data_IF_525024394948
#
_entry.id   IF_525024394948
#
_cell.length_a   1.000
_cell.length_b   1.000
_cell.length_c   1.000
_cell.angle_alpha   90.00
_cell.angle_beta   90.00
_cell.angle_gamma   90.00
#
_symmetry.space_group_name_H-M   'P 1'
#
loop_
_entity.id
_entity.type
_entity.pdbx_description
1 polymer ?
#
# COMPACT_ATOMS: atom_id res chain seq x y z
N UNK A 1 -13.62 4.88 -10.54
CA UNK A 1 -12.88 4.01 -11.61
C UNK A 1 -12.23 2.68 -10.86
N UNK A 2 -12.82 1.23 -10.94
CA UNK A 2 -12.42 0.30 -10.31
C UNK A 2 -11.15 -0.19 -9.91
N UNK A 3 -10.52 0.10 -8.67
CA UNK A 3 -8.88 -0.61 -8.32
C UNK A 3 -8.78 -2.13 -8.32
N UNK A 4 -7.81 -2.43 -9.05
CA UNK A 4 -7.36 -4.10 -9.30
C UNK A 4 -7.29 -4.66 -8.01
N UNK A 5 -6.55 -3.84 -7.30
CA UNK A 5 -6.71 -4.42 -5.79
C UNK A 5 -7.23 -2.88 -4.78
N UNK A 6 -8.40 -3.63 -4.04
CA UNK A 6 -8.73 -2.87 -2.89
C UNK A 6 -8.25 -3.10 -1.66
N UNK A 7 -7.47 -2.28 -0.92
CA UNK A 7 -7.68 -2.62 0.91
C UNK A 7 -8.61 -1.96 1.26
N UNK A 8 -9.31 -2.79 1.74
CA UNK A 8 -10.35 -2.70 2.66
C UNK A 8 -9.89 -2.15 4.22
N UNK A 9 -10.01 -0.92 4.65
CA UNK A 9 -9.71 -1.00 6.05
C UNK A 9 -10.77 -0.67 6.99
N UNK A 10 -10.23 -1.63 8.04
CA UNK A 10 -11.31 -1.72 9.28
C UNK A 10 -12.67 -0.71 9.37
N UNK A 11 -13.91 -1.24 9.84
CA UNK A 11 -14.75 -0.30 9.98
C UNK A 11 -14.63 -0.02 11.43
N UNK A 12 -14.06 1.61 11.17
CA UNK A 12 -14.19 2.13 12.73
C UNK A 12 -12.42 3.17 12.15
N UNK A 13 -11.55 3.08 11.21
CA UNK A 13 -10.82 3.72 10.55
C UNK A 13 -10.96 5.07 9.75
N UNK A 14 -11.57 5.76 10.22
CA UNK A 14 -11.55 6.73 8.98
C UNK A 14 -10.48 8.08 8.73
N UNK A 15 -9.14 8.07 9.47
CA UNK A 15 -8.25 8.57 9.55
C UNK A 15 -6.94 7.70 10.07
N UNK A 16 -5.92 8.22 9.08
CA UNK A 16 -4.82 7.53 9.38
C UNK A 16 -4.19 8.54 10.50
N UNK A 17 -3.84 8.31 11.74
CA UNK A 17 -3.25 9.31 12.58
C UNK A 17 -1.90 10.45 12.20
N UNK A 18 -1.60 11.80 11.62
CA UNK A 18 -0.86 12.30 10.91
C UNK A 18 0.42 12.61 11.78
N UNK A 19 0.19 12.67 13.45
CA UNK A 19 1.25 13.34 14.41
C UNK A 19 1.96 11.87 14.45
N UNK A 20 2.23 10.85 14.06
CA UNK A 20 2.64 9.41 14.17
C UNK A 20 2.30 8.91 15.35
N UNK A 21 1.25 9.40 16.27
CA UNK A 21 0.75 8.71 17.13
C UNK A 21 0.25 7.21 16.65
N UNK A 22 0.72 6.29 17.20
CA UNK A 22 0.33 4.91 16.75
C UNK A 22 1.02 4.07 15.44
N UNK A 23 2.39 4.83 15.40
CA UNK A 23 4.00 4.48 14.50
C UNK A 23 4.01 2.78 15.39
N UNK A 24 3.86 1.77 14.56
CA UNK A 24 4.62 0.21 15.23
C UNK A 24 3.72 -0.31 15.57
N UNK A 25 2.52 0.04 15.73
CA UNK A 25 1.01 -0.57 16.13
C UNK A 25 -0.21 -0.94 15.07
N UNK A 26 -0.19 -2.16 14.89
CA UNK A 26 -1.40 -2.58 14.10
C UNK A 26 -2.84 -1.80 14.40
N UNK A 27 -2.72 -0.98 12.97
CA UNK A 27 -4.59 -0.36 12.34
C UNK A 27 -5.36 -1.10 12.42
N UNK A 28 -5.28 -2.42 12.51
CA UNK A 28 -6.35 -3.30 12.05
C UNK A 28 -5.91 -4.43 11.46
N UNK A 29 -6.78 -5.41 11.35
CA UNK A 29 -7.15 -6.16 9.86
C UNK A 29 -7.49 -5.93 8.58
N UNK A 30 -6.74 -5.34 7.62
CA UNK A 30 -7.55 -4.89 6.33
C UNK A 30 -7.68 -6.14 5.10
N UNK A 31 -8.48 -6.51 4.87
CA UNK A 31 -8.55 -7.48 3.58
C UNK A 31 -8.07 -6.75 2.45
N UNK A 32 -7.29 -7.44 1.54
CA UNK A 32 -6.88 -7.10 -0.07
C UNK A 32 -7.80 -7.94 -0.45
N UNK A 33 -8.80 -6.81 -1.48
CA UNK A 33 -9.67 -7.35 -2.32
C UNK A 33 -9.19 -7.65 -3.65
N UNK A 34 -9.41 -8.49 -4.23
CA UNK A 34 -9.01 -8.31 -5.93
C UNK A 34 -10.13 -8.28 -6.75
N UNK A 35 -10.15 -7.02 -7.76
CA UNK A 35 -11.04 -6.26 -8.02
C UNK A 35 -11.95 -5.80 -7.23
N UNK A 36 -12.12 -5.75 -6.12
CA UNK A 36 -13.14 -5.54 -5.16
C UNK A 36 -13.82 -6.51 -4.95
N UNK A 37 -14.01 -7.62 -5.13
CA UNK A 37 -14.76 -8.19 -4.82
C UNK A 37 -14.09 -9.62 -3.97
N UNK A 38 -13.13 -10.17 -4.90
CA UNK A 38 -12.31 -11.43 -3.98
C UNK A 38 -11.26 -11.21 -3.13
N UNK A 39 -10.88 -11.89 -1.56
CA UNK A 39 -10.31 -11.17 -0.53
C UNK A 39 -9.42 -12.60 -0.92
N UNK A 40 -8.47 -11.65 -1.63
CA UNK A 40 -7.17 -12.81 -2.11
C UNK A 40 -6.12 -12.60 -0.78
N UNK A 41 -6.05 -11.63 0.28
CA UNK A 41 -5.45 -11.59 1.52
C UNK A 41 -6.06 -11.26 2.63
N UNK A 42 -4.95 -11.28 3.42
CA UNK A 42 -5.41 -10.30 5.10
C UNK A 42 -3.79 -9.78 5.86
N UNK A 43 -3.73 -8.07 5.26
CA UNK A 43 -3.45 -7.36 5.87
C UNK A 43 -3.20 -7.08 7.73
N UNK A 44 -2.03 -6.86 8.25
CA UNK A 44 -2.28 -6.25 10.01
C UNK A 44 -1.41 -5.12 9.14
N UNK A 45 -2.10 -4.16 8.44
CA UNK A 45 -2.03 -2.70 8.06
C UNK A 45 -1.15 -2.13 9.53
N UNK A 46 0.14 -2.19 9.59
CA UNK A 46 1.20 -1.30 10.70
C UNK A 46 2.34 -0.04 9.59
N UNK A 47 1.95 1.18 10.19
CA UNK A 47 2.80 1.98 9.66
C UNK A 47 3.98 2.08 10.49
N UNK A 48 5.40 1.96 10.36
CA UNK A 48 6.66 1.68 11.13
C UNK A 48 7.04 3.89 11.09
N UNK A 49 6.91 3.76 9.97
CA UNK A 49 7.63 5.42 9.92
C UNK A 49 6.59 6.41 9.16
N UNK A 50 5.77 7.41 9.14
CA UNK A 50 5.22 8.50 8.34
C UNK A 50 5.77 9.96 8.72
N UNK A 51 5.74 10.55 7.61
CA UNK A 51 6.12 11.98 7.31
C UNK A 51 4.98 12.62 6.48
N UNK A 52 4.30 13.35 7.62
CA UNK A 52 3.19 14.32 6.70
C UNK A 52 3.74 15.06 5.32
N UNK A 53 3.24 14.35 3.90
CA UNK A 53 2.96 14.66 2.86
C UNK A 53 4.80 14.49 2.37
N UNK A 54 5.53 13.64 2.86
CA UNK A 54 6.88 13.11 2.26
C UNK A 54 6.96 11.53 1.49
N UNK A 55 6.52 11.35 3.05
CA UNK A 55 7.11 9.92 3.19
C UNK A 55 6.32 8.82 3.70
N UNK A 56 6.07 7.77 3.75
CA UNK A 56 5.50 6.59 4.69
C UNK A 56 6.11 5.39 4.34
N UNK A 57 5.95 4.69 5.28
CA UNK A 57 7.06 3.43 5.49
C UNK A 57 5.76 2.70 5.84
N UNK A 58 4.95 1.43 5.40
CA UNK A 58 3.78 0.56 6.01
C UNK A 58 4.43 -0.77 5.85
N UNK A 59 4.54 -1.59 7.08
CA UNK A 59 4.95 -3.09 7.30
C UNK A 59 4.01 -3.74 7.90
N UNK A 60 3.26 -4.46 6.85
CA UNK A 60 2.12 -5.35 6.96
C UNK A 60 2.64 -7.09 6.89
N UNK A 61 2.34 -7.65 8.13
CA UNK A 61 2.25 -8.95 7.33
C UNK A 61 1.13 -9.38 6.68
N UNK A 62 1.07 -9.86 5.64
CA UNK A 62 0.38 -10.55 4.95
C UNK A 62 0.17 -12.08 5.06
N UNK A 63 -1.60 -12.17 4.55
CA UNK A 63 -1.47 -13.77 5.04
C UNK A 63 -0.79 -14.88 3.89
N UNK A 64 -0.54 -14.06 2.58
CA UNK A 64 0.16 -14.59 1.10
C UNK A 64 1.58 -14.37 1.47
N UNK A 65 1.88 -13.33 1.88
CA UNK A 65 3.79 -12.72 2.05
C UNK A 65 4.16 -12.91 3.12
N UNK A 66 5.31 -13.50 3.58
CA UNK A 66 6.27 -14.20 4.56
C UNK A 66 6.26 -12.53 5.24
N UNK A 67 6.64 -11.49 4.70
CA UNK A 67 7.21 -10.22 4.82
C UNK A 67 6.30 -9.38 3.83
N UNK A 68 6.18 -8.00 4.09
CA UNK A 68 5.97 -7.02 3.01
C UNK A 68 6.43 -5.92 3.68
N UNK A 69 6.77 -4.84 2.90
CA UNK A 69 7.08 -3.17 3.42
C UNK A 69 7.51 -2.69 2.68
N UNK A 70 6.17 -1.99 2.69
CA UNK A 70 5.99 -0.97 1.43
C UNK A 70 6.57 0.99 1.65
N UNK A 71 7.20 1.25 1.45
CA UNK A 71 7.65 2.47 1.53
C UNK A 71 7.69 3.53 0.20
N UNK A 72 6.11 4.74 0.77
CA UNK A 72 6.25 5.26 -0.52
C UNK A 72 6.88 7.11 -0.23
N UNK A 73 7.40 7.40 -1.15
CA UNK A 73 8.15 8.65 -0.85
C UNK A 73 7.45 9.59 -1.88
N UNK A 74 7.38 10.95 -1.75
CA UNK A 74 6.63 12.19 -2.39
C UNK A 74 7.22 13.06 -2.31
N UNK A 75 8.16 13.34 -3.31
CA UNK A 75 9.01 14.74 -3.72
C UNK A 75 8.34 15.54 -4.71
N UNK A 76 8.28 16.78 -3.98
CA UNK A 76 8.07 18.07 -5.10
C UNK A 76 9.20 18.14 -5.91
N UNK A 77 8.52 18.17 -7.28
CA UNK A 77 9.05 18.66 -8.38
C UNK A 77 8.91 20.14 -9.24
N UNK A 78 9.54 20.54 -10.08
CA UNK A 78 9.46 21.53 -10.77
C UNK A 78 7.83 21.83 -10.84
N UNK A 79 7.08 20.93 -11.88
CA UNK A 79 5.65 20.76 -12.12
C UNK A 79 4.89 19.58 -11.49
N UNK A 80 4.46 19.66 -10.20
CA UNK A 80 4.28 19.07 -9.83
C UNK A 80 4.96 17.91 -8.48
N UNK A 81 4.43 16.87 -8.73
CA UNK A 81 4.99 15.84 -7.40
C UNK A 81 5.92 14.40 -8.06
N UNK A 82 7.09 14.18 -7.54
CA UNK A 82 7.26 12.96 -7.85
C UNK A 82 6.78 11.48 -6.71
N UNK A 83 6.10 10.86 -7.31
CA UNK A 83 5.92 9.48 -5.76
C UNK A 83 6.68 8.36 -6.73
N UNK A 84 7.48 8.25 -5.40
CA UNK A 84 8.04 7.17 -5.43
C UNK A 84 7.56 5.66 -4.46
N UNK A 85 7.47 4.41 -5.34
CA UNK A 85 7.09 3.67 -4.20
C UNK A 85 8.09 2.64 -4.22
N UNK A 86 8.59 2.38 -3.54
CA UNK A 86 9.54 0.97 -3.01
C UNK A 86 8.93 0.03 -2.55
N UNK A 87 9.18 -1.29 -2.73
CA UNK A 87 8.44 -2.24 -2.25
C UNK A 87 9.30 -4.00 -2.20
N UNK A 88 9.37 -4.45 -0.85
CA UNK A 88 9.83 -4.66 -0.18
C UNK A 88 8.99 -6.25 -0.04
N UNK A 89 8.90 -7.64 -0.85
CA UNK A 89 7.98 -8.23 -0.58
C UNK A 89 8.48 -9.89 -0.27
N UNK A 90 8.26 -11.02 0.50
CA UNK A 90 8.99 -12.33 0.11
C UNK A 90 7.22 -12.74 0.38
N UNK A 91 7.20 -13.70 -1.28
CA UNK A 91 5.96 -14.16 -1.49
C UNK A 91 6.05 -15.88 -0.83
N UNK A 92 4.88 -16.33 0.36
CA UNK A 92 5.64 -17.46 0.63
C UNK A 92 5.24 -18.78 -0.60
N UNK A 93 4.62 -18.57 -1.18
CA UNK A 93 4.41 -19.49 -2.88
C UNK A 93 4.82 -18.30 -4.27
N UNK A 94 4.85 -19.27 -5.39
CA UNK A 94 4.57 -18.78 -6.38
C UNK A 94 5.40 -17.07 -7.09
N UNK A 95 6.32 -16.69 -5.93
CA UNK A 95 7.53 -16.06 -5.99
C UNK A 95 7.38 -14.80 -7.36
N UNK A 96 7.83 -15.24 -8.74
CA UNK A 96 7.69 -14.47 -9.99
C UNK A 96 6.13 -13.93 -10.19
N UNK A 97 5.20 -15.34 -9.71
CA UNK A 97 3.45 -14.68 -10.27
C UNK A 97 3.21 -13.82 -9.35
N UNK A 98 3.32 -13.47 -8.33
CA UNK A 98 3.07 -12.57 -7.37
C UNK A 98 3.90 -11.12 -7.80
N UNK A 99 4.88 -11.58 -7.97
CA UNK A 99 5.99 -10.16 -8.86
C UNK A 99 5.39 -9.86 -9.32
N UNK A 100 5.38 -10.41 -10.75
CA UNK A 100 4.39 -9.61 -11.54
C UNK A 100 2.72 -9.47 -11.34
N UNK A 101 1.89 -9.71 -10.40
CA UNK A 101 1.23 -9.17 -10.03
C UNK A 101 1.21 -8.11 -9.38
N UNK A 102 2.10 -7.63 -7.96
CA UNK A 102 2.41 -6.43 -7.72
C UNK A 102 3.26 -5.73 -8.48
N UNK A 103 3.95 -5.67 -9.68
CA UNK A 103 4.33 -4.46 -10.27
C UNK A 103 3.51 -3.89 -11.25
N UNK A 104 2.27 -4.71 -12.01
CA UNK A 104 1.10 -4.31 -12.77
C UNK A 104 0.16 -4.09 -11.69
N UNK A 105 -0.37 -4.08 -10.41
CA UNK A 105 -0.90 -2.88 -10.14
C UNK A 105 -0.30 -1.98 -9.50
N UNK A 106 0.88 -1.62 -9.18
CA UNK A 106 1.42 -0.24 -8.75
C UNK A 106 1.47 0.47 -10.11
N UNK A 107 2.24 -0.02 -11.34
CA UNK A 107 1.88 0.80 -12.52
C UNK A 107 0.42 1.11 -12.79
N UNK A 108 -0.29 0.19 -12.70
CA UNK A 108 -2.03 1.18 -12.58
C UNK A 108 -2.29 1.63 -12.10
N UNK A 109 -2.04 1.68 -10.15
CA UNK A 109 -1.85 2.74 -9.40
C UNK A 109 -1.32 4.24 -9.75
N UNK A 110 0.14 3.76 -10.00
CA UNK A 110 0.45 5.07 -10.98
C UNK A 110 -0.37 5.49 -12.03
N UNK A 111 -0.71 4.79 -13.16
CA UNK A 111 -1.31 5.73 -14.17
C UNK A 111 -2.45 6.02 -13.40
N UNK A 112 -3.18 5.84 -12.66
CA UNK A 112 -4.32 6.22 -12.44
C UNK A 112 -3.59 7.42 -11.59
N UNK A 113 -3.25 7.77 -10.40
CA UNK A 113 -2.82 8.78 -9.91
C UNK A 113 -2.33 10.17 -10.93
N UNK A 114 -1.74 9.29 -11.82
CA UNK A 114 -0.79 10.68 -12.50
C UNK A 114 -2.44 10.86 -13.45
N UNK A 115 -3.44 10.44 -14.04
CA UNK A 115 -4.89 10.58 -14.82
C UNK A 115 -5.56 11.51 -13.73
N UNK A 116 -5.54 11.20 -12.20
CA UNK A 116 -6.49 12.12 -11.57
C UNK A 116 -5.84 13.17 -11.06
N UNK A 117 -4.34 13.98 -10.96
CA UNK A 117 -3.79 14.64 -10.62
C UNK A 117 -2.94 15.53 -12.48
N UNK A 118 -3.55 15.14 -13.06
CA UNK A 118 -3.02 15.85 -14.38
C UNK A 118 -4.21 16.82 -14.85
#
# INVERSE_FOLDING_TARGET
MRPLLKLDFPKGMTHIPRDGSGLGTPLGNCPFLLLGLLPVDLSRLTFVEMEPGRRFVEQSPLLSMKSWRHERTITPAAEGATVTDSLEFTPRFAAPIVGFFVTKLFQHRHAMLAKHYR
#
